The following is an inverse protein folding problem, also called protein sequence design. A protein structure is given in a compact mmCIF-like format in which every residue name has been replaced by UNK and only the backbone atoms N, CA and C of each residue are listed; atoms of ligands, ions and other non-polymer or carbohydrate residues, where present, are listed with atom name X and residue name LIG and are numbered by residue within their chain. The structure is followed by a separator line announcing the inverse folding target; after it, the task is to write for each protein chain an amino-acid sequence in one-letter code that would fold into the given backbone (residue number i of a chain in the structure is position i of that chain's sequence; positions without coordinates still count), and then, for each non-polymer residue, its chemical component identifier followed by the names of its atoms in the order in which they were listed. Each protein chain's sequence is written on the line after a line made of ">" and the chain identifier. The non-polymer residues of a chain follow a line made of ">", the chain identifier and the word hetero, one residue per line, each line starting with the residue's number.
data_IF_527359040610
#
_entry.id   IF_527359040610
#
_cell.length_a   1.000
_cell.length_b   1.000
_cell.length_c   1.000
_cell.angle_alpha   90.00
_cell.angle_beta   90.00
_cell.angle_gamma   90.00
#
_symmetry.space_group_name_H-M   'P 1'
#
loop_
_entity.id
_entity.type
_entity.pdbx_description
1 polymer ?
#
# COMPACT_ATOMS: atom_id res chain seq x y z
N UNK A 1 -24.10 4.43 -145.61
CA UNK A 1 -24.71 4.06 -144.57
C UNK A 1 -26.13 4.07 -144.98
N UNK A 2 -27.05 3.22 -145.34
CA UNK A 2 -28.52 3.17 -145.21
C UNK A 2 -29.07 3.89 -143.71
N UNK A 3 -30.07 4.58 -143.49
CA UNK A 3 -30.39 4.53 -142.02
C UNK A 3 -30.73 3.39 -141.00
N UNK A 4 -30.82 2.60 -141.88
CA UNK A 4 -31.17 0.92 -141.30
C UNK A 4 -30.05 0.55 -140.31
N UNK A 5 -28.65 0.65 -140.92
CA UNK A 5 -27.34 0.49 -140.72
C UNK A 5 -26.86 1.33 -139.52
N UNK A 6 -26.77 2.81 -139.43
CA UNK A 6 -26.89 3.19 -138.24
C UNK A 6 -27.85 3.07 -137.11
N UNK A 7 -29.04 2.49 -137.40
CA UNK A 7 -30.03 2.62 -136.13
C UNK A 7 -29.42 0.89 -135.76
N UNK A 8 -28.86 0.38 -136.24
CA UNK A 8 -28.49 -1.11 -135.75
C UNK A 8 -26.89 -0.83 -134.77
N UNK A 9 -26.47 0.37 -135.25
CA UNK A 9 -25.42 0.79 -134.64
C UNK A 9 -25.72 1.01 -133.13
N UNK A 10 -26.73 1.75 -133.16
CA UNK A 10 -27.67 2.35 -132.24
C UNK A 10 -27.81 1.75 -130.90
N UNK A 11 -28.66 0.70 -131.74
CA UNK A 11 -28.88 -0.37 -131.25
C UNK A 11 -27.94 -1.04 -130.17
N UNK A 12 -26.88 -1.65 -131.20
CA UNK A 12 -25.43 -2.19 -130.71
C UNK A 12 -25.35 -1.40 -129.50
N UNK A 13 -24.84 0.01 -129.45
CA UNK A 13 -24.45 0.80 -128.61
C UNK A 13 -25.42 0.72 -127.01
N UNK A 14 -26.43 1.13 -127.58
CA UNK A 14 -28.03 0.89 -126.23
C UNK A 14 -27.43 -0.22 -125.63
N UNK A 15 -27.29 -1.29 -126.42
CA UNK A 15 -27.29 -2.78 -125.63
C UNK A 15 -25.88 -2.86 -125.09
N UNK A 16 -25.04 -2.69 -125.07
CA UNK A 16 -23.65 -2.14 -124.82
C UNK A 16 -23.88 -1.65 -123.15
N UNK A 17 -24.41 -0.43 -123.72
CA UNK A 17 -24.97 0.22 -122.06
C UNK A 17 -25.82 -0.14 -121.17
N UNK A 18 -26.44 -0.35 -121.60
CA UNK A 18 -27.44 -1.72 -120.85
C UNK A 18 -26.61 -2.85 -120.21
N UNK A 19 -25.74 -3.47 -121.07
CA UNK A 19 -25.11 -4.78 -119.61
C UNK A 19 -24.17 -4.21 -119.35
N UNK A 20 -23.23 -3.11 -119.36
CA UNK A 20 -22.25 -2.28 -118.19
C UNK A 20 -23.45 -1.33 -116.85
N UNK A 21 -24.48 -1.34 -117.51
CA UNK A 21 -25.59 -0.81 -116.13
C UNK A 21 -26.01 -1.71 -115.50
N UNK A 22 -26.15 -2.71 -116.14
CA UNK A 22 -26.80 -4.47 -115.30
C UNK A 22 -25.25 -4.50 -114.07
N UNK A 23 -24.24 -4.53 -114.91
CA UNK A 23 -23.13 -5.33 -114.10
C UNK A 23 -22.74 -4.22 -112.88
N UNK A 24 -22.70 -2.46 -113.02
CA UNK A 24 -22.82 -2.22 -111.96
C UNK A 24 -23.72 -2.00 -111.08
N UNK A 25 -25.02 -2.16 -111.60
CA UNK A 25 -26.15 -2.67 -110.25
C UNK A 25 -25.72 -4.07 -109.46
N UNK A 26 -25.17 -4.91 -110.12
CA UNK A 26 -25.29 -6.08 -109.47
C UNK A 26 -23.98 -5.98 -108.20
N UNK A 27 -23.14 -5.24 -108.90
CA UNK A 27 -21.62 -4.60 -108.28
C UNK A 27 -22.33 -3.64 -106.84
N UNK A 28 -23.17 -2.55 -107.21
CA UNK A 28 -23.46 -1.66 -106.24
C UNK A 28 -24.64 -2.85 -105.23
N UNK A 29 -24.97 -3.33 -105.70
CA UNK A 29 -26.24 -4.64 -105.21
C UNK A 29 -25.43 -5.45 -104.06
N UNK A 30 -23.83 -5.80 -104.59
CA UNK A 30 -23.29 -6.77 -103.64
C UNK A 30 -22.44 -5.91 -102.44
N UNK A 31 -21.82 -4.69 -102.67
CA UNK A 31 -21.60 -3.31 -101.56
C UNK A 31 -22.59 -3.12 -101.06
N UNK A 32 -23.49 -2.69 -100.75
CA UNK A 32 -24.86 -2.60 -100.27
C UNK A 32 -24.78 -3.24 -99.25
N UNK A 33 -24.86 -5.00 -99.55
CA UNK A 33 -25.33 -5.89 -98.85
C UNK A 33 -23.71 -6.20 -98.05
N UNK A 34 -23.11 -6.11 -98.14
CA UNK A 34 -21.37 -6.20 -97.38
C UNK A 34 -21.69 -5.09 -96.14
N UNK A 35 -21.69 -3.42 -96.64
CA UNK A 35 -21.83 -2.61 -95.96
C UNK A 35 -23.00 -2.78 -94.67
N UNK A 36 -24.31 -3.37 -95.46
CA UNK A 36 -25.16 -3.73 -94.17
C UNK A 36 -24.60 -4.64 -93.46
N UNK A 37 -23.92 -5.82 -93.70
CA UNK A 37 -23.57 -6.58 -93.13
C UNK A 37 -22.36 -6.14 -91.44
N UNK A 38 -21.58 -5.23 -92.19
CA UNK A 38 -20.66 -4.32 -91.71
C UNK A 38 -21.21 -3.65 -90.27
N UNK A 39 -21.91 -3.11 -91.14
CA UNK A 39 -22.72 -2.08 -90.17
C UNK A 39 -23.12 -2.43 -89.10
N UNK A 40 -24.22 -3.78 -89.02
CA UNK A 40 -24.89 -4.91 -88.38
C UNK A 40 -23.60 -5.44 -86.79
N UNK A 41 -22.58 -5.89 -87.58
CA UNK A 41 -21.35 -5.87 -86.72
C UNK A 41 -20.45 -5.47 -86.08
N UNK A 42 -20.79 -3.76 -86.94
CA UNK A 42 -20.18 -2.78 -85.98
C UNK A 42 -21.29 -2.19 -84.77
N UNK A 43 -22.46 -2.55 -84.95
CA UNK A 43 -24.04 -1.85 -83.75
C UNK A 43 -23.67 -3.07 -83.05
N UNK A 44 -23.67 -4.16 -83.09
CA UNK A 44 -22.96 -5.48 -81.97
C UNK A 44 -21.97 -5.07 -81.19
N UNK A 45 -21.28 -4.94 -81.79
CA UNK A 45 -19.64 -4.71 -80.77
C UNK A 45 -19.85 -3.19 -80.56
N UNK A 46 -20.33 -2.44 -80.91
CA UNK A 46 -20.67 -1.02 -80.14
C UNK A 46 -21.59 -1.32 -79.03
N UNK A 47 -22.70 -1.93 -78.88
CA UNK A 47 -23.18 -2.53 -77.71
C UNK A 47 -22.73 -3.26 -76.69
N UNK A 48 -22.28 -4.50 -77.05
CA UNK A 48 -21.29 -5.09 -76.57
C UNK A 48 -19.98 -4.20 -75.39
N UNK A 49 -19.74 -3.32 -76.37
CA UNK A 49 -18.39 -2.62 -75.78
C UNK A 49 -19.14 -1.26 -74.86
N UNK A 50 -20.33 -1.01 -75.03
CA UNK A 50 -21.01 0.27 -73.68
C UNK A 50 -21.65 -0.74 -73.14
N UNK A 51 -22.11 -2.07 -72.50
CA UNK A 51 -22.57 -3.11 -71.88
C UNK A 51 -21.33 -3.38 -70.97
N UNK A 52 -20.11 -3.80 -71.55
CA UNK A 52 -18.71 -3.62 -70.72
C UNK A 52 -18.01 -2.46 -69.67
N UNK A 53 -18.37 -1.44 -70.57
CA UNK A 53 -18.49 -0.10 -70.40
C UNK A 53 -19.07 0.24 -68.77
N UNK A 54 -20.31 -0.17 -69.08
CA UNK A 54 -21.28 0.40 -67.42
C UNK A 54 -20.78 -0.27 -66.42
N UNK A 55 -20.56 -1.96 -66.84
CA UNK A 55 -20.29 -2.95 -65.96
C UNK A 55 -18.63 -2.14 -65.44
N UNK A 56 -17.92 -1.97 -66.18
CA UNK A 56 -16.14 -1.41 -65.30
C UNK A 56 -16.97 -0.23 -64.76
N UNK A 57 -17.80 0.62 -65.38
CA UNK A 57 -18.04 2.04 -64.23
C UNK A 57 -18.38 1.53 -62.55
N UNK A 58 -19.53 0.48 -63.03
CA UNK A 58 -20.17 0.27 -61.51
C UNK A 58 -19.08 -0.34 -60.85
N UNK A 59 -18.24 -0.88 -61.67
CA UNK A 59 -17.16 -2.03 -60.55
C UNK A 59 -15.96 -1.09 -60.16
N UNK A 60 -15.62 0.39 -60.75
CA UNK A 60 -14.81 1.12 -60.56
C UNK A 60 -15.81 1.59 -59.38
N UNK A 61 -16.88 1.95 -59.58
CA UNK A 61 -17.79 2.84 -58.60
C UNK A 61 -17.58 2.02 -56.87
N UNK A 62 -17.76 0.73 -57.17
CA UNK A 62 -17.94 0.05 -55.94
C UNK A 62 -16.52 -0.07 -55.55
N UNK A 63 -15.23 -0.34 -55.97
CA UNK A 63 -14.22 -0.16 -55.76
C UNK A 63 -13.93 0.74 -54.83
N UNK A 64 -14.20 2.72 -55.22
CA UNK A 64 -13.62 3.06 -54.70
C UNK A 64 -14.25 3.65 -53.19
N UNK A 65 -16.22 3.26 -53.54
CA UNK A 65 -16.60 3.52 -52.16
C UNK A 65 -15.99 2.60 -51.04
N UNK A 66 -15.52 1.82 -51.41
CA UNK A 66 -14.70 0.16 -50.59
C UNK A 66 -13.24 1.02 -49.87
N UNK A 67 -12.71 1.89 -50.80
CA UNK A 67 -11.14 2.51 -50.80
C UNK A 67 -11.69 3.56 -49.44
N UNK A 68 -12.52 4.58 -49.71
CA UNK A 68 -12.85 5.34 -49.14
C UNK A 68 -13.32 5.15 -47.53
N UNK A 69 -13.80 3.67 -47.68
CA UNK A 69 -14.32 2.73 -46.46
C UNK A 69 -13.12 2.52 -45.43
N UNK A 70 -12.32 1.87 -46.69
CA UNK A 70 -11.19 1.56 -45.70
C UNK A 70 -9.80 2.37 -45.37
N UNK A 71 -9.97 3.39 -46.00
CA UNK A 71 -8.82 5.13 -45.52
C UNK A 71 -10.11 5.39 -44.30
N UNK A 72 -11.33 5.42 -43.83
CA UNK A 72 -11.87 5.82 -42.90
C UNK A 72 -11.88 5.04 -42.06
N UNK A 73 -11.81 3.44 -41.85
CA UNK A 73 -11.50 2.34 -40.95
C UNK A 73 -10.05 2.83 -40.32
N UNK A 74 -8.94 2.90 -41.41
CA UNK A 74 -7.90 2.96 -41.02
C UNK A 74 -7.30 4.52 -40.13
N UNK A 75 -7.86 5.31 -40.79
CA UNK A 75 -8.00 6.78 -40.03
C UNK A 75 -8.62 6.48 -38.14
N UNK A 76 -9.39 5.46 -38.08
CA UNK A 76 -10.06 5.60 -36.80
C UNK A 76 -9.42 4.41 -35.90
N UNK A 77 -8.74 3.05 -36.48
CA UNK A 77 -7.62 2.32 -36.10
C UNK A 77 -6.43 3.14 -35.65
N UNK A 78 -6.07 4.02 -35.93
CA UNK A 78 -4.58 4.50 -36.07
C UNK A 78 -5.30 5.69 -34.91
N UNK A 79 -5.95 6.21 -34.84
CA UNK A 79 -6.65 6.95 -33.54
C UNK A 79 -6.60 6.06 -32.11
N UNK A 80 -7.15 5.08 -32.71
CA UNK A 80 -7.15 4.20 -31.24
C UNK A 80 -5.98 3.87 -31.14
N UNK A 81 -5.37 3.31 -31.71
CA UNK A 81 -3.83 2.80 -31.36
C UNK A 81 -3.29 4.13 -30.69
N UNK A 82 -2.90 5.10 -31.27
CA UNK A 82 -2.64 6.25 -30.56
C UNK A 82 -3.16 6.46 -29.28
N UNK A 83 -4.44 6.20 -28.77
CA UNK A 83 -5.08 6.65 -27.89
C UNK A 83 -4.61 5.43 -26.72
N UNK A 84 -4.08 4.35 -26.87
CA UNK A 84 -3.89 3.00 -26.28
C UNK A 84 -2.43 3.40 -25.99
N UNK A 85 -1.73 3.93 -27.06
CA UNK A 85 -0.36 4.00 -26.85
C UNK A 85 -0.27 5.02 -25.71
N UNK A 86 -0.81 6.23 -25.69
CA UNK A 86 -0.48 7.10 -24.51
C UNK A 86 -1.55 6.84 -22.55
N UNK A 87 -2.30 5.52 -23.34
CA UNK A 87 -3.26 4.91 -21.70
C UNK A 87 -1.47 3.91 -20.95
N UNK A 88 -0.89 3.55 -21.92
CA UNK A 88 -0.66 2.32 -21.79
C UNK A 88 1.49 3.39 -21.13
N UNK A 89 1.68 4.75 -21.99
CA UNK A 89 2.70 5.08 -21.29
C UNK A 89 2.51 5.78 -20.46
N UNK A 90 1.19 6.42 -19.94
CA UNK A 90 0.27 6.53 -18.36
C UNK A 90 0.65 5.54 -17.71
N UNK A 91 0.31 4.30 -17.79
CA UNK A 91 -0.39 3.10 -16.88
C UNK A 91 1.30 2.71 -16.41
N UNK A 92 2.53 3.01 -16.94
CA UNK A 92 3.71 2.68 -16.74
C UNK A 92 4.59 3.67 -16.31
N UNK A 93 4.35 5.27 -16.44
CA UNK A 93 4.55 5.94 -15.31
C UNK A 93 4.22 5.59 -14.36
N UNK A 94 2.69 5.34 -13.87
CA UNK A 94 1.91 5.63 -12.73
C UNK A 94 2.48 4.15 -12.13
N UNK A 95 2.80 3.27 -12.42
CA UNK A 95 3.19 1.95 -11.91
C UNK A 95 4.66 1.99 -11.31
N UNK A 96 5.59 2.58 -12.35
CA UNK A 96 7.24 3.19 -11.43
C UNK A 96 7.11 3.63 -10.67
N UNK A 97 6.23 5.17 -10.41
CA UNK A 97 6.46 5.97 -9.43
C UNK A 97 5.39 5.15 -7.93
N UNK A 98 4.50 4.02 -8.12
CA UNK A 98 4.39 3.26 -7.08
C UNK A 98 5.38 2.32 -6.76
N UNK A 99 5.82 1.67 -7.49
CA UNK A 99 6.55 0.96 -6.90
C UNK A 99 7.89 1.56 -6.13
N UNK A 100 8.43 2.71 -7.03
CA UNK A 100 9.50 3.75 -6.38
C UNK A 100 8.89 3.87 -4.73
N UNK A 101 7.48 4.28 -4.53
CA UNK A 101 6.61 4.61 -3.38
C UNK A 101 7.31 3.32 -2.22
N UNK A 102 6.84 2.31 -2.87
CA UNK A 102 6.34 1.17 -2.19
C UNK A 102 7.73 0.69 -1.73
N UNK A 103 8.98 0.87 -2.40
CA UNK A 103 10.40 0.52 -2.30
C UNK A 103 10.79 1.75 -0.85
N UNK A 104 10.71 2.93 -1.50
CA UNK A 104 10.91 4.09 -0.31
C UNK A 104 10.32 3.46 0.70
N UNK A 105 9.67 3.25 1.30
CA UNK A 105 8.47 2.73 2.41
C UNK A 105 8.98 1.54 2.97
N UNK A 106 9.34 0.55 2.12
CA UNK A 106 10.30 -0.71 2.59
C UNK A 106 11.55 -0.28 3.40
N UNK A 107 12.03 0.54 2.48
CA UNK A 107 13.55 0.88 2.67
C UNK A 107 13.29 1.78 4.62
N UNK A 108 12.26 2.40 4.62
CA UNK A 108 12.33 3.37 5.80
C UNK A 108 11.48 2.30 6.68
N UNK A 109 11.30 1.27 6.61
CA UNK A 109 10.69 -0.12 7.67
C UNK A 109 11.24 -0.85 7.82
N UNK A 110 12.63 -1.41 6.95
CA UNK A 110 13.65 -1.58 7.41
C UNK A 110 14.60 -0.95 8.33
N UNK A 111 15.00 -0.01 7.95
CA UNK A 111 15.46 1.17 9.06
C UNK A 111 15.14 1.00 10.19
N UNK A 112 13.54 1.47 10.34
CA UNK A 112 12.79 1.49 11.67
C UNK A 112 13.07 -0.11 12.62
N UNK A 113 12.78 -1.45 11.71
CA UNK A 113 13.13 -2.74 12.29
C UNK A 113 14.12 -2.53 12.69
N UNK A 114 15.36 -2.42 12.59
CA UNK A 114 17.14 -2.49 12.92
C UNK A 114 16.81 -1.83 14.20
N UNK A 115 16.37 -0.60 14.38
CA UNK A 115 16.68 0.49 15.63
C UNK A 115 15.82 0.22 16.44
N UNK A 116 14.89 -0.50 16.26
CA UNK A 116 13.76 -1.17 17.48
C UNK A 116 14.81 -2.27 17.55
N UNK A 117 15.58 -3.51 16.62
CA UNK A 117 16.71 -4.71 17.04
C UNK A 117 17.69 -3.95 18.03
N UNK A 118 18.14 -2.77 17.60
CA UNK A 118 19.23 -2.43 18.84
C UNK A 118 18.92 -1.80 20.00
N UNK A 119 17.58 -1.26 19.85
CA UNK A 119 17.42 -0.89 21.12
C UNK A 119 16.55 -1.94 21.95
N UNK A 120 16.34 -2.79 21.56
CA UNK A 120 15.98 -4.32 22.06
C UNK A 120 17.04 -5.17 22.67
N UNK A 121 18.04 -4.76 21.78
CA UNK A 121 19.66 -5.85 22.24
C UNK A 121 19.96 -4.94 23.28
N UNK A 122 19.68 -3.25 23.61
CA UNK A 122 20.61 -2.78 24.79
C UNK A 122 19.52 -2.76 25.82
N UNK A 123 18.58 -3.00 26.04
CA UNK A 123 17.20 -3.30 26.93
C UNK A 123 17.55 -4.52 27.25
N UNK A 124 18.57 -5.55 26.49
CA UNK A 124 18.47 -7.27 27.10
C UNK A 124 19.70 -6.88 27.50
N UNK A 125 20.72 -6.12 27.02
CA UNK A 125 22.07 -5.97 28.07
C UNK A 125 21.77 -5.08 29.34
N UNK A 126 21.21 -4.22 29.20
CA UNK A 126 20.58 -3.55 30.46
C UNK A 126 20.04 -4.57 31.25
N UNK A 127 19.11 -5.54 31.09
CA UNK A 127 18.73 -6.37 31.80
C UNK A 127 19.77 -7.07 32.32
N UNK A 128 20.72 -8.00 31.49
CA UNK A 128 21.74 -8.97 32.18
C UNK A 128 22.56 -8.03 32.84
N UNK A 129 23.09 -7.01 32.96
CA UNK A 129 23.99 -6.20 33.71
C UNK A 129 23.34 -6.02 35.06
N UNK A 130 22.15 -5.16 35.34
CA UNK A 130 20.94 -5.10 36.75
C UNK A 130 20.89 -6.54 37.39
N UNK A 131 20.30 -7.86 36.63
CA UNK A 131 20.44 -8.95 36.97
C UNK A 131 21.82 -9.21 37.65
N UNK A 132 22.95 -9.28 36.84
CA UNK A 132 24.03 -9.60 38.04
C UNK A 132 24.74 -9.09 38.69
N UNK A 133 24.18 -7.78 39.00
CA UNK A 133 24.46 -6.37 40.06
C UNK A 133 23.74 -7.11 41.16
N UNK A 134 22.16 -7.15 41.01
CA UNK A 134 21.03 -7.84 41.95
C UNK A 134 22.18 -9.32 42.73
N UNK A 135 22.29 -9.88 41.72
CA UNK A 135 23.07 -10.87 42.13
C UNK A 135 23.80 -10.89 43.37
N UNK A 136 25.05 -9.93 42.96
CA UNK A 136 26.20 -9.98 43.55
C UNK A 136 25.97 -8.75 44.75
N UNK A 137 24.57 -8.20 44.77
CA UNK A 137 24.51 -7.52 45.79
C UNK A 137 23.55 -8.52 46.94
N UNK A 138 23.13 -9.21 46.10
CA UNK A 138 22.05 -10.50 47.38
C UNK A 138 23.38 -11.73 47.85
N UNK A 139 24.50 -11.76 46.80
CA UNK A 139 25.76 -12.83 47.78
C UNK A 139 26.31 -11.57 48.82
N UNK A 140 26.20 -10.26 48.85
CA UNK A 140 27.28 -9.48 49.41
C UNK A 140 26.66 -9.02 50.93
N UNK A 141 25.26 -9.02 50.80
CA UNK A 141 24.08 -8.62 52.22
C UNK A 141 23.10 -10.01 52.30
N UNK A 142 24.20 -10.77 53.01
CA UNK A 142 23.20 -12.11 53.74
C UNK A 142 21.79 -11.24 54.75
N UNK A 143 20.78 -11.02 54.17
CA UNK A 143 19.51 -10.30 55.21
C UNK A 143 19.64 -10.41 56.28
N UNK A 144 19.59 -11.97 56.43
CA UNK A 144 20.19 -12.47 57.88
C UNK A 144 21.17 -12.23 58.79
N UNK A 145 22.22 -11.97 58.12
CA UNK A 145 23.84 -11.03 59.04
C UNK A 145 23.24 -9.75 59.00
N UNK A 146 22.13 -8.90 58.05
CA UNK A 146 21.71 -7.20 58.73
C UNK A 146 21.06 -7.38 59.44
N UNK A 147 19.90 -8.60 59.20
CA UNK A 147 19.06 -8.79 60.60
C UNK A 147 19.85 -9.33 61.90
N UNK A 148 21.09 -9.73 62.10
CA UNK A 148 21.64 -10.12 62.64
C UNK A 148 22.37 -9.12 63.51
N UNK A 149 23.07 -8.16 62.73
CA UNK A 149 23.75 -7.04 63.66
C UNK A 149 22.85 -5.64 63.89
N UNK A 150 21.61 -5.85 63.11
CA UNK A 150 20.37 -5.09 63.54
C UNK A 150 19.68 -5.20 65.31
N UNK A 151 19.56 -6.42 65.18
CA UNK A 151 18.93 -7.38 66.44
C UNK A 151 20.25 -6.83 67.70
N UNK A 152 21.57 -7.64 67.63
CA UNK A 152 22.36 -7.16 68.23
C UNK A 152 22.34 -5.44 68.53
N UNK A 153 22.40 -3.99 67.62
CA UNK A 153 22.46 -3.25 67.74
C UNK A 153 21.29 -2.94 68.82
N UNK A 154 20.04 -3.14 68.46
CA UNK A 154 19.07 -2.96 69.60
C UNK A 154 18.92 -3.59 71.07
N UNK A 155 19.45 -4.81 71.05
CA UNK A 155 18.97 -5.45 72.31
C UNK A 155 20.23 -5.37 72.80
N UNK A 156 21.53 -4.97 72.47
CA UNK A 156 22.98 -4.97 73.16
C UNK A 156 23.48 -3.81 73.37
N UNK A 157 23.50 -2.49 72.52
CA UNK A 157 24.09 -1.31 71.82
C UNK A 157 22.70 -0.69 72.84
N UNK A 158 21.60 -0.60 72.59
CA UNK A 158 20.87 0.49 72.72
C UNK A 158 19.93 0.16 73.96
N UNK A 159 19.97 -0.85 74.73
CA UNK A 159 19.34 -1.31 75.44
C UNK A 159 18.17 -1.35 75.20
N UNK A 160 17.27 -1.87 74.14
CA UNK A 160 15.93 -2.13 73.63
C UNK A 160 14.90 -3.07 74.09
N UNK A 161 15.60 -3.94 75.08
CA UNK A 161 14.69 -5.14 76.21
C UNK A 161 14.66 -3.78 77.27
N UNK A 162 14.82 -2.92 78.22
CA UNK A 162 14.38 -1.70 78.84
C UNK A 162 13.28 -1.17 77.97
N UNK A 163 13.14 -0.81 77.10
CA UNK A 163 12.52 0.24 76.40
C UNK A 163 11.10 -0.53 75.72
N UNK A 164 11.59 -1.58 75.41
CA UNK A 164 10.02 -2.63 74.71
C UNK A 164 9.32 -2.71 75.89
N UNK A 165 9.94 -3.47 77.21
CA UNK A 165 9.13 -3.85 78.10
C UNK A 165 8.62 -2.90 79.31
N UNK A 166 8.92 -1.73 79.10
CA UNK A 166 8.21 -0.18 79.66
C UNK A 166 7.29 0.08 78.89
N UNK A 167 7.44 0.15 77.40
CA UNK A 167 6.29 0.25 76.70
C UNK A 167 5.19 -0.61 76.86
N UNK A 168 5.34 -1.98 76.65
CA UNK A 168 4.04 -3.15 77.12
C UNK A 168 3.20 -2.76 78.60
N UNK A 169 4.03 -2.45 79.35
CA UNK A 169 3.81 -2.56 80.93
C UNK A 169 2.56 -0.94 80.88
N UNK A 170 3.23 0.17 80.19
CA UNK A 170 2.62 1.42 79.53
C UNK A 170 1.43 0.94 79.00
N UNK A 171 1.21 -0.14 78.34
CA UNK A 171 0.45 -0.16 77.02
C UNK A 171 -1.16 -0.54 77.74
N UNK A 172 -0.22 -1.63 78.73
CA UNK A 172 -1.28 -2.85 79.48
C UNK A 172 -1.93 -2.09 80.51
N UNK A 173 -1.41 -0.86 80.82
CA UNK A 173 -2.01 -0.16 82.18
C UNK A 173 -3.00 0.52 82.15
N UNK A 174 -2.27 1.26 81.00
CA UNK A 174 -2.96 2.59 79.93
C UNK A 174 -3.22 3.71 80.66
N UNK A 175 -2.62 3.76 81.93
CA UNK A 175 -3.17 5.16 82.74
C UNK A 175 -1.69 5.33 83.25
N UNK A 176 -1.34 6.78 83.52
CA UNK A 176 -0.11 7.66 84.65
C UNK A 176 0.73 6.39 85.20
N UNK A 177 1.90 5.96 85.19
CA UNK A 177 2.68 5.26 86.41
C UNK A 177 3.93 5.41 86.86
N UNK A 178 3.82 5.45 87.88
CA UNK A 178 5.27 6.14 88.37
C UNK A 178 6.49 5.24 88.28
N UNK A 179 7.91 5.71 87.61
CA UNK A 179 8.91 5.19 87.45
C UNK A 179 8.98 4.18 88.40
N UNK A 180 8.89 4.32 89.75
CA UNK A 180 9.19 3.00 90.94
C UNK A 180 8.37 1.80 90.56
N UNK A 181 6.81 2.15 90.04
CA UNK A 181 6.15 0.55 89.99
C UNK A 181 6.82 0.18 88.44
N UNK A 182 7.31 1.03 87.39
CA UNK A 182 7.49 0.18 86.68
C UNK A 182 8.72 -0.24 86.72
N UNK A 183 9.96 0.00 87.47
CA UNK A 183 11.08 -0.61 87.38
C UNK A 183 10.94 -2.16 88.81
N UNK A 184 9.77 -2.06 89.90
CA UNK A 184 9.12 -3.20 90.39
C UNK A 184 8.52 -4.14 89.47
N UNK A 185 7.64 -3.88 88.41
CA UNK A 185 6.89 -4.73 87.99
C UNK A 185 7.59 -5.12 86.56
N UNK A 186 9.11 -4.47 86.16
CA UNK A 186 9.21 -4.97 84.89
C UNK A 186 10.30 -5.66 84.91
N UNK A 187 10.98 -5.69 86.63
CA UNK A 187 11.85 -6.25 86.98
C UNK A 187 13.50 -5.78 86.52
N UNK A 188 13.42 -4.49 85.83
CA UNK A 188 14.50 -3.85 85.89
C UNK A 188 15.36 -2.78 86.58
N UNK A 189 16.42 -2.87 86.64
CA UNK A 189 17.53 -1.94 87.63
C UNK A 189 16.56 -0.64 87.60
N UNK A 190 16.14 0.00 88.39
CA UNK A 190 15.91 1.22 88.48
C UNK A 190 16.67 2.71 87.51
N UNK A 191 17.97 2.46 87.44
CA UNK A 191 18.71 3.64 86.54
C UNK A 191 18.59 3.31 85.19
N UNK A 192 18.19 1.74 84.88
CA UNK A 192 18.24 1.65 83.54
C UNK A 192 16.52 1.55 82.92
N UNK A 193 15.69 1.81 83.90
CA UNK A 193 14.15 2.03 83.31
C UNK A 193 14.32 4.20 83.56
N UNK A 194 14.82 4.53 84.05
CA UNK A 194 15.59 5.87 84.10
C UNK A 194 15.92 6.60 82.87
N UNK A 195 16.71 5.91 82.59
CA UNK A 195 17.71 6.09 81.55
C UNK A 195 16.59 5.82 79.81
N UNK A 196 15.47 4.68 80.11
CA UNK A 196 14.79 4.36 79.06
C UNK A 196 13.53 5.10 79.20
N UNK A 197 13.23 5.32 80.30
CA UNK A 197 11.92 6.48 79.99
C UNK A 197 12.41 8.13 79.35
N UNK A 198 13.59 8.51 79.95
CA UNK A 198 14.00 9.48 78.88
C UNK A 198 14.45 9.31 77.54
N UNK A 199 14.84 8.63 77.11
CA UNK A 199 14.96 8.04 75.97
C UNK A 199 13.51 7.73 75.35
N UNK A 200 13.24 7.23 75.73
CA UNK A 200 11.28 6.77 75.24
C UNK A 200 11.12 7.87 75.15
N UNK A 201 11.03 8.99 75.95
CA UNK A 201 10.22 10.46 75.67
C UNK A 201 10.64 11.28 74.81
N UNK A 202 11.89 11.33 74.50
CA UNK A 202 13.05 11.85 73.81
C UNK A 202 12.32 11.18 72.50
N UNK A 203 12.05 10.08 72.60
CA UNK A 203 11.66 9.73 70.43
C UNK A 203 9.94 10.08 71.37
N UNK A 204 9.51 11.06 71.75
CA UNK A 204 8.17 10.92 71.09
C UNK A 204 6.85 9.74 72.05
N UNK A 205 7.48 8.89 72.30
CA UNK A 205 6.66 7.76 72.59
C UNK A 205 6.00 7.28 73.93
N UNK A 206 6.41 8.56 74.61
CA UNK A 206 5.91 8.63 76.26
C UNK A 206 6.32 10.06 76.82
N UNK A 207 5.79 10.48 78.03
CA UNK A 207 5.46 11.55 78.45
C UNK A 207 6.01 11.53 79.91
N UNK A 208 6.75 12.00 80.18
CA UNK A 208 7.48 12.02 81.72
C UNK A 208 7.68 13.64 82.16
N UNK A 209 6.95 13.14 83.27
CA UNK A 209 6.54 14.60 84.50
C UNK A 209 7.93 14.10 85.69
N UNK A 210 9.21 14.73 85.52
CA UNK A 210 10.12 15.36 86.58
C UNK A 210 9.83 15.27 87.72
N UNK A 211 8.84 15.89 87.90
CA UNK A 211 8.24 15.96 89.53
C UNK A 211 7.46 15.16 90.24
N UNK A 212 6.13 14.31 89.30
CA UNK A 212 5.29 13.60 89.95
C UNK A 212 6.32 12.22 89.73
N UNK A 213 7.23 12.05 88.48
CA UNK A 213 7.91 10.77 88.05
C UNK A 213 6.79 9.97 87.65
N UNK A 214 6.00 10.40 86.72
CA UNK A 214 5.11 9.20 86.50
C UNK A 214 5.11 9.40 84.75
N UNK A 215 5.00 8.32 84.43
CA UNK A 215 5.37 8.38 82.93
C UNK A 215 3.44 7.62 82.18
N UNK A 216 3.61 8.51 81.04
CA UNK A 216 2.63 7.70 80.60
C UNK A 216 2.48 7.57 79.14
N UNK A 217 2.14 6.83 78.37
CA UNK A 217 2.33 6.60 76.99
C UNK A 217 1.23 7.72 76.13
N UNK A 218 1.84 8.23 74.84
CA UNK A 218 1.77 9.43 74.50
C UNK A 218 0.83 9.13 73.15
N UNK A 219 1.11 7.65 72.25
CA UNK A 219 0.28 7.02 71.86
C UNK A 219 0.09 5.67 71.64
N UNK A 220 -0.90 4.91 70.96
CA UNK A 220 -1.13 3.20 71.41
C UNK A 220 -0.02 3.09 69.99
N UNK A 221 0.66 2.63 70.45
CA UNK A 221 1.95 1.90 68.85
C UNK A 221 1.51 0.08 69.46
N UNK A 222 1.17 -0.45 70.16
CA UNK A 222 0.53 -1.84 69.68
C UNK A 222 -0.51 -2.47 69.07
N UNK A 223 -1.43 -1.41 68.95
CA UNK A 223 -2.78 -1.51 68.12
C UNK A 223 -1.94 -2.12 66.33
N UNK A 224 -2.33 -3.41 66.08
CA UNK A 224 -2.29 -3.91 64.94
C UNK A 224 -3.51 -3.75 63.84
N UNK A 225 -3.38 -3.04 63.27
CA UNK A 225 -4.54 -2.86 61.96
C UNK A 225 -4.45 -4.07 61.35
#
# INVERSE_FOLDING_TARGET
>A
MTDREKLIEQIDDFKSTVVTLIDERDKLQSEGEELRTAKREAEEKSWAAEEKLKEIENDFQKTKDEKDNAETELAMAKAELESVKTRAEEAESSKTEAVDAIRAERDELKKEMQEINDQLGRVSELYREASAEKEALAEKVDVSDLLAIYITLIETVFFGKPHARILYTLHDVKTAITRKNIASSTGIMPAAVLKAVHDLANADLVKYDDVTQEVELTKDILRRG
#
